data_IF_260967118938
#
_entry.id   IF_260967118938
#
_cell.length_a   1.000
_cell.length_b   1.000
_cell.length_c   1.000
_cell.angle_alpha   90.00
_cell.angle_beta   90.00
_cell.angle_gamma   90.00
#
_symmetry.space_group_name_H-M   'P 1'
#
loop_
_entity.id
_entity.type
_entity.pdbx_description
1 polymer ?
#
# COMPACT_ATOMS: atom_id res chain seq x y z
N UNK A 1 -16.98 -46.99 21.63
CA UNK A 1 -17.05 -48.43 20.52
C UNK A 1 -16.02 -48.15 19.27
N UNK A 2 -15.01 -48.09 19.33
CA UNK A 2 -13.79 -48.34 18.52
C UNK A 2 -13.31 -47.58 17.42
N UNK A 3 -12.38 -47.04 16.93
CA UNK A 3 -12.01 -46.88 15.72
C UNK A 3 -11.67 -47.94 14.87
N UNK A 4 -11.09 -47.76 13.62
CA UNK A 4 -10.08 -48.23 13.09
C UNK A 4 -9.33 -47.77 12.07
N UNK A 5 -7.83 -47.34 12.19
CA UNK A 5 -6.45 -47.20 11.51
C UNK A 5 -6.54 -48.20 10.29
N UNK A 6 -5.48 -47.73 9.19
CA UNK A 6 -4.64 -48.22 8.58
C UNK A 6 -4.28 -47.06 7.34
N UNK A 7 -2.96 -47.01 7.70
CA UNK A 7 -1.43 -47.59 7.09
C UNK A 7 -1.94 -47.55 5.18
N UNK A 8 -1.01 -46.84 4.49
CA UNK A 8 0.34 -47.47 4.22
C UNK A 8 1.18 -46.80 3.48
N UNK A 9 2.28 -46.02 3.78
CA UNK A 9 3.58 -46.16 2.51
C UNK A 9 3.57 -46.07 1.31
N UNK A 10 4.04 -45.45 0.72
CA UNK A 10 5.23 -45.82 -0.14
C UNK A 10 5.92 -44.44 -0.86
N UNK A 11 7.28 -44.64 -0.62
CA UNK A 11 8.79 -44.09 -0.70
C UNK A 11 9.17 -45.27 -1.89
N UNK A 12 9.33 -44.28 -2.85
CA UNK A 12 10.74 -44.69 -3.86
C UNK A 12 11.57 -43.30 -4.37
N UNK A 13 12.57 -43.38 -4.29
CA UNK A 13 13.84 -43.75 -4.60
C UNK A 13 13.85 -42.81 -5.70
N UNK A 14 14.54 -42.15 -5.62
CA UNK A 14 15.63 -41.46 -6.68
C UNK A 14 16.87 -42.05 -7.31
N UNK A 15 16.92 -42.93 -8.08
CA UNK A 15 18.85 -43.17 -8.47
C UNK A 15 19.09 -42.44 -9.32
N UNK A 16 20.56 -42.35 -8.74
CA UNK A 16 21.67 -41.48 -9.34
C UNK A 16 22.26 -42.30 -10.67
N UNK A 17 22.27 -41.14 -11.45
CA UNK A 17 22.97 -41.51 -12.46
C UNK A 17 24.84 -40.97 -12.33
N UNK A 18 25.73 -42.08 -12.63
CA UNK A 18 27.17 -41.89 -12.87
C UNK A 18 27.47 -41.75 -14.61
N UNK A 19 28.47 -40.42 -14.61
CA UNK A 19 28.88 -40.67 -16.11
C UNK A 19 30.42 -40.83 -15.69
N UNK A 20 30.46 -42.15 -16.39
CA UNK A 20 31.82 -42.22 -16.33
C UNK A 20 32.75 -41.67 -18.04
N UNK A 21 34.14 -41.59 -17.28
CA UNK A 21 35.23 -40.64 -18.28
C UNK A 21 35.31 -41.99 -19.10
N UNK A 22 35.49 -41.42 -20.29
CA UNK A 22 36.26 -42.74 -21.54
C UNK A 22 37.30 -41.73 -21.84
N UNK A 23 38.61 -41.85 -21.57
CA UNK A 23 39.73 -41.30 -22.36
C UNK A 23 40.52 -42.26 -23.30
N UNK A 24 40.38 -41.83 -24.36
CA UNK A 24 41.28 -42.37 -25.92
C UNK A 24 42.48 -41.23 -25.80
N UNK A 25 43.65 -42.19 -25.79
CA UNK A 25 45.08 -41.54 -25.98
C UNK A 25 44.78 -41.78 -27.79
N UNK A 26 45.57 -41.43 -28.82
CA UNK A 26 45.96 -41.24 -29.70
C UNK A 26 47.33 -40.67 -30.15
N UNK A 27 48.16 -41.83 -30.30
CA UNK A 27 49.38 -41.54 -30.51
C UNK A 27 50.38 -40.63 -31.31
N UNK A 28 51.24 -39.98 -31.38
CA UNK A 28 52.56 -39.42 -31.70
C UNK A 28 53.32 -40.34 -32.98
N UNK A 29 52.95 -39.54 -33.97
CA UNK A 29 54.52 -40.17 -34.78
C UNK A 29 55.18 -38.81 -35.50
N UNK A 30 56.52 -38.98 -35.23
CA UNK A 30 57.80 -38.43 -35.95
C UNK A 30 57.92 -38.78 -37.10
N UNK A 31 58.46 -37.54 -37.61
CA UNK A 31 59.25 -37.58 -38.55
C UNK A 31 60.00 -36.61 -39.15
N UNK A 32 61.72 -36.79 -39.15
CA UNK A 32 62.71 -36.08 -38.90
C UNK A 32 63.17 -34.87 -40.22
N UNK A 33 63.84 -34.37 -40.43
CA UNK A 33 64.78 -33.81 -41.01
C UNK A 33 65.07 -33.04 -42.55
N UNK A 34 65.89 -32.05 -42.46
CA UNK A 34 66.65 -31.04 -42.22
C UNK A 34 67.18 -30.44 -43.55
N UNK A 35 68.24 -29.87 -44.00
CA UNK A 35 67.69 -27.94 -43.92
C UNK A 35 68.51 -27.71 -45.26
N UNK A 36 68.11 -26.30 -44.83
CA UNK A 36 69.69 -25.64 -46.17
C UNK A 36 69.07 -24.53 -46.83
N UNK A 37 69.11 -23.34 -46.28
CA UNK A 37 70.39 -22.41 -46.86
C UNK A 37 69.69 -21.31 -47.89
N UNK A 38 70.58 -20.14 -47.51
CA UNK A 38 70.48 -18.67 -48.61
C UNK A 38 69.79 -18.18 -49.25
N UNK A 39 69.32 -16.76 -48.97
CA UNK A 39 69.81 -15.49 -49.07
C UNK A 39 68.57 -15.37 -50.36
N UNK A 40 67.62 -13.99 -50.18
CA UNK A 40 67.59 -12.84 -50.68
C UNK A 40 66.80 -11.75 -50.32
N UNK A 41 67.53 -10.71 -50.05
CA UNK A 41 66.75 -9.79 -50.22
C UNK A 41 65.56 -9.03 -50.41
N UNK A 42 64.47 -8.81 -50.54
CA UNK A 42 63.35 -8.21 -51.19
C UNK A 42 62.54 -7.82 -49.94
N UNK A 43 62.76 -6.31 -49.83
CA UNK A 43 62.05 -4.80 -49.24
C UNK A 43 60.09 -5.43 -49.28
N UNK A 44 59.49 -5.99 -48.68
CA UNK A 44 57.83 -5.73 -48.61
C UNK A 44 57.70 -5.04 -47.38
N UNK A 45 57.27 -3.71 -47.32
CA UNK A 45 56.57 -3.04 -46.34
C UNK A 45 55.61 -3.20 -46.08
N UNK A 46 55.15 -4.51 -45.03
CA UNK A 46 54.05 -4.13 -44.95
C UNK A 46 53.31 -3.32 -43.88
N UNK A 47 52.22 -3.32 -44.48
CA UNK A 47 51.47 -1.92 -43.98
C UNK A 47 50.77 -2.95 -42.66
N UNK A 48 50.90 -2.98 -41.41
CA UNK A 48 50.65 -3.29 -40.23
C UNK A 48 49.04 -2.15 -40.41
N UNK A 49 48.08 -2.80 -40.90
CA UNK A 49 46.80 -2.56 -40.66
C UNK A 49 46.41 -2.87 -39.22
N UNK A 50 46.63 -2.10 -38.45
CA UNK A 50 46.07 -3.01 -36.59
C UNK A 50 44.42 -3.15 -36.57
N UNK A 51 43.93 -3.36 -37.14
CA UNK A 51 42.68 -3.81 -36.41
C UNK A 51 42.49 -3.63 -35.12
N UNK A 52 42.08 -2.63 -34.88
CA UNK A 52 41.94 -2.44 -33.50
C UNK A 52 40.57 -2.60 -33.44
N UNK A 53 40.14 -4.08 -33.16
CA UNK A 53 38.88 -4.52 -33.01
C UNK A 53 38.33 -3.82 -31.63
N UNK A 54 37.35 -2.83 -32.41
CA UNK A 54 36.34 -2.72 -31.36
C UNK A 54 35.71 -3.51 -30.38
N UNK A 55 36.23 -3.86 -29.49
CA UNK A 55 35.47 -4.45 -28.53
C UNK A 55 34.24 -4.10 -28.36
N UNK A 56 33.19 -4.35 -28.80
CA UNK A 56 32.07 -4.56 -28.37
C UNK A 56 31.88 -4.60 -27.20
N UNK A 57 32.10 -3.56 -26.38
CA UNK A 57 31.53 -3.34 -24.74
C UNK A 57 30.28 -4.02 -24.46
N UNK A 58 30.25 -5.22 -24.53
CA UNK A 58 28.61 -5.50 -24.00
C UNK A 58 28.25 -4.81 -22.81
N UNK A 59 27.07 -3.80 -23.23
CA UNK A 59 27.04 -3.21 -22.34
C UNK A 59 26.25 -3.89 -21.33
N UNK A 60 26.71 -3.82 -20.12
CA UNK A 60 26.86 -4.78 -19.41
C UNK A 60 25.00 -4.42 -18.74
N UNK A 61 24.06 -5.19 -19.15
CA UNK A 61 22.50 -5.15 -18.56
C UNK A 61 22.08 -4.82 -17.00
N UNK A 62 21.69 -3.72 -16.84
CA UNK A 62 21.50 -2.83 -15.61
C UNK A 62 20.23 -4.13 -15.24
N UNK A 63 20.19 -4.74 -14.18
CA UNK A 63 19.29 -5.14 -13.55
C UNK A 63 18.82 -4.66 -12.35
N UNK A 64 17.83 -3.83 -12.31
CA UNK A 64 17.09 -3.10 -11.18
C UNK A 64 16.61 -4.03 -10.26
N UNK A 65 16.68 -4.13 -9.01
CA UNK A 65 15.59 -4.93 -7.86
C UNK A 65 14.75 -3.82 -7.11
N UNK A 66 13.43 -4.31 -7.43
CA UNK A 66 12.20 -3.47 -6.84
C UNK A 66 11.41 -4.14 -5.97
N UNK A 67 11.63 -3.69 -4.37
CA UNK A 67 10.70 -4.42 -3.32
C UNK A 67 9.42 -3.21 -3.10
N UNK A 68 8.48 -4.05 -3.63
CA UNK A 68 7.02 -3.10 -3.92
C UNK A 68 6.06 -3.98 -2.62
N UNK A 69 5.08 -3.50 -2.62
CA UNK A 69 3.90 -3.93 -1.20
C UNK A 69 3.63 -5.64 -1.56
N UNK A 70 3.47 -6.04 -0.81
CA UNK A 70 3.20 -7.58 -1.01
C UNK A 70 1.56 -7.96 -1.58
N UNK A 71 0.42 -7.12 -1.27
CA UNK A 71 -0.70 -7.90 -1.18
C UNK A 71 -1.40 -7.40 -2.18
N UNK A 72 -0.54 -7.73 -3.32
CA UNK A 72 -1.13 -7.74 -4.65
C UNK A 72 -2.12 -8.89 -5.23
N UNK A 73 -2.94 -8.63 -6.00
CA UNK A 73 -3.49 -9.83 -6.99
C UNK A 73 -2.62 -10.03 -8.10
N UNK A 74 -2.84 -11.54 -8.76
CA UNK A 74 -2.25 -12.27 -9.68
C UNK A 74 -2.56 -11.16 -10.35
N UNK A 75 -3.38 -11.05 -11.24
CA UNK A 75 -4.14 -9.70 -11.90
C UNK A 75 -3.13 -8.71 -12.35
N UNK A 76 -2.82 -7.98 -10.80
CA UNK A 76 -1.87 -6.79 -10.52
C UNK A 76 -0.63 -7.20 -10.96
N UNK A 77 -0.18 -8.21 -10.53
CA UNK A 77 1.23 -8.56 -10.66
C UNK A 77 1.52 -9.14 -12.49
N UNK A 78 0.71 -9.84 -12.69
CA UNK A 78 1.07 -9.73 -14.47
C UNK A 78 1.26 -8.47 -15.29
N UNK A 79 0.14 -7.31 -14.85
CA UNK A 79 0.18 -6.19 -15.51
C UNK A 79 1.15 -5.11 -15.05
N UNK A 80 1.61 -5.43 -13.96
CA UNK A 80 2.88 -5.11 -13.79
C UNK A 80 3.98 -5.36 -14.34
N UNK A 81 4.29 -6.59 -14.74
CA UNK A 81 5.25 -7.49 -15.26
C UNK A 81 5.59 -6.47 -16.45
N UNK A 82 4.10 -6.71 -17.87
CA UNK A 82 3.53 -5.76 -18.66
C UNK A 82 4.66 -4.58 -18.39
N UNK A 83 3.94 -3.54 -17.49
CA UNK A 83 4.73 -1.87 -17.45
C UNK A 83 5.84 -2.62 -17.49
N UNK A 84 6.53 -3.05 -16.64
CA UNK A 84 7.95 -2.91 -16.06
C UNK A 84 9.15 -3.69 -17.76
N UNK A 85 8.22 -4.39 -18.56
CA UNK A 85 8.58 -4.70 -19.83
C UNK A 85 8.62 -3.67 -20.64
N UNK A 86 7.68 -2.84 -20.75
CA UNK A 86 7.70 -1.53 -21.54
C UNK A 86 8.90 -0.78 -21.12
N UNK A 87 9.04 -0.71 -19.85
CA UNK A 87 10.51 0.19 -19.52
C UNK A 87 11.84 -0.58 -20.14
N UNK A 88 11.87 -1.56 -19.63
CA UNK A 88 13.21 -2.50 -20.18
C UNK A 88 13.17 -2.56 -21.53
N UNK A 89 11.93 -2.46 -22.40
CA UNK A 89 12.36 -2.17 -24.04
C UNK A 89 12.42 -0.55 -24.23
N UNK A 90 12.07 0.19 -23.47
CA UNK A 90 12.37 1.92 -23.68
C UNK A 90 13.91 2.09 -23.22
N UNK A 91 14.41 1.34 -22.04
CA UNK A 91 15.53 1.79 -21.24
C UNK A 91 16.91 0.65 -21.77
N UNK A 92 16.63 -0.41 -21.64
CA UNK A 92 17.27 -1.19 -22.04
C UNK A 92 18.01 -2.08 -20.22
N UNK A 93 17.32 -1.52 -19.75
CA UNK A 93 17.25 -1.64 -18.24
C UNK A 93 15.95 -2.95 -17.54
N UNK A 94 16.74 -4.01 -17.10
CA UNK A 94 15.51 -4.44 -16.35
C UNK A 94 15.68 -4.72 -15.12
N UNK A 95 13.94 -5.13 -14.74
CA UNK A 95 13.79 -4.94 -13.38
C UNK A 95 13.12 -6.38 -12.80
N UNK A 96 13.15 -6.93 -11.41
CA UNK A 96 13.38 -7.86 -11.01
C UNK A 96 12.51 -6.96 -9.76
N UNK A 97 11.66 -8.02 -9.51
CA UNK A 97 10.53 -7.12 -8.51
C UNK A 97 10.58 -8.37 -7.01
N UNK A 98 11.00 -8.25 -6.23
CA UNK A 98 11.08 -9.08 -5.23
C UNK A 98 10.24 -9.43 -4.19
N UNK A 99 10.08 -10.53 -3.62
CA UNK A 99 8.19 -10.65 -2.97
C UNK A 99 8.90 -9.77 -1.26
N UNK A 100 7.96 -9.40 -0.91
CA UNK A 100 7.27 -9.05 0.21
C UNK A 100 6.58 -9.22 1.20
N UNK A 101 6.36 -9.06 2.34
CA UNK A 101 5.71 -9.79 3.17
C UNK A 101 3.99 -8.93 3.09
N UNK A 102 3.14 -9.52 3.34
CA UNK A 102 1.79 -9.04 3.54
C UNK A 102 0.95 -8.18 4.15
N UNK A 103 1.37 -7.71 5.29
CA UNK A 103 1.44 -7.06 6.37
C UNK A 103 1.75 -5.73 6.45
N UNK A 104 1.73 -4.64 6.76
CA UNK A 104 2.08 -3.28 6.51
C UNK A 104 3.34 -3.31 7.70
N UNK A 105 2.87 -3.48 8.61
CA UNK A 105 3.91 -3.32 9.65
C UNK A 105 5.55 -4.22 9.37
N UNK A 106 5.02 -5.96 9.18
CA UNK A 106 5.73 -6.80 8.48
C UNK A 106 7.15 -5.72 7.56
N UNK A 107 5.80 -5.21 6.23
CA UNK A 107 6.98 -5.08 5.78
C UNK A 107 7.71 -3.49 5.87
N UNK A 108 6.66 -2.89 6.57
CA UNK A 108 8.27 -1.88 7.22
C UNK A 108 9.53 -2.45 8.17
N UNK A 109 9.30 -3.58 9.13
CA UNK A 109 9.97 -4.13 9.78
C UNK A 109 11.47 -5.14 9.05
N UNK A 110 10.77 -5.62 7.72
CA UNK A 110 11.25 -5.91 6.87
C UNK A 110 12.07 -5.00 5.80
N UNK A 111 11.94 -4.17 5.49
CA UNK A 111 12.23 -2.78 4.94
C UNK A 111 13.78 -2.56 5.80
N UNK A 112 13.13 -2.24 7.30
CA UNK A 112 14.46 -1.53 8.15
C UNK A 112 15.25 -2.29 8.09
N UNK A 113 14.90 -3.71 8.58
CA UNK A 113 16.34 -4.56 8.31
C UNK A 113 16.93 -4.76 7.16
N UNK A 114 16.71 -4.84 5.68
CA UNK A 114 17.29 -5.07 5.17
C UNK A 114 18.27 -3.35 4.44
N UNK A 115 17.48 -2.58 4.90
CA UNK A 115 18.19 -0.75 4.64
C UNK A 115 19.26 -0.75 5.88
N UNK A 116 19.00 -1.33 7.19
CA UNK A 116 19.94 -1.31 8.17
C UNK A 116 21.10 -2.14 7.80
N UNK A 117 20.80 -3.09 7.10
CA UNK A 117 22.26 -3.96 7.08
C UNK A 117 22.87 -3.23 5.58
N UNK A 118 22.63 -2.03 5.08
CA UNK A 118 23.61 -1.63 4.05
C UNK A 118 23.36 -2.17 2.86
N UNK A 119 22.66 -3.32 2.22
CA UNK A 119 22.55 -3.87 0.95
C UNK A 119 22.55 -2.98 0.29
N UNK A 120 23.37 -3.92 -0.82
CA UNK A 120 23.11 -2.83 -2.60
C UNK A 120 21.48 -2.93 -3.10
N UNK A 121 20.91 -4.16 -2.64
CA UNK A 121 19.92 -4.08 -3.18
C UNK A 121 18.85 -4.72 -2.20
N UNK A 122 17.26 -4.33 -2.70
CA UNK A 122 17.07 -3.88 -3.22
C UNK A 122 17.76 -2.15 -3.69
N UNK A 123 17.29 -2.00 -5.13
CA UNK A 123 17.57 -0.70 -5.51
C UNK A 123 16.25 0.61 -5.20
N UNK A 124 14.96 0.14 -5.58
CA UNK A 124 13.86 1.14 -5.22
C UNK A 124 13.13 -0.25 -4.12
N UNK A 125 12.37 0.97 -3.57
CA UNK A 125 11.76 0.67 -2.45
C UNK A 125 9.85 1.39 -2.18
N UNK A 126 8.82 0.41 -2.57
CA UNK A 126 7.57 1.24 -2.11
C UNK A 126 7.49 1.61 -0.36
N UNK A 127 7.23 2.83 -0.71
CA UNK A 127 6.96 3.47 0.67
C UNK A 127 5.58 3.88 0.68
N UNK A 128 5.07 3.34 2.07
CA UNK A 128 3.50 3.80 2.55
C UNK A 128 3.86 4.81 3.32
N UNK A 129 2.69 6.21 2.44
CA UNK A 129 2.60 7.84 3.14
C UNK A 129 3.10 7.76 4.54
N UNK A 130 2.93 6.62 5.63
CA UNK A 130 3.39 6.83 7.02
C UNK A 130 4.81 6.60 7.48
N UNK A 131 5.80 5.57 6.52
CA UNK A 131 7.28 5.37 6.49
C UNK A 131 8.34 6.30 6.04
N UNK A 132 7.90 7.74 5.53
CA UNK A 132 9.26 8.78 4.94
C UNK A 132 10.11 8.97 5.99
N UNK A 133 9.46 9.39 7.35
CA UNK A 133 10.24 9.35 8.39
C UNK A 133 10.98 8.46 9.24
N UNK A 134 10.32 7.21 8.87
CA UNK A 134 11.24 6.34 9.26
C UNK A 134 12.55 5.81 8.78
N UNK A 135 11.97 5.81 7.18
CA UNK A 135 13.23 5.42 6.46
C UNK A 135 13.91 6.29 5.96
N UNK A 136 13.85 7.73 5.99
CA UNK A 136 14.59 9.08 5.81
C UNK A 136 16.03 8.24 5.38
N UNK A 137 16.76 8.47 6.17
CA UNK A 137 17.97 8.24 5.95
C UNK A 137 18.49 6.95 5.41
N UNK A 138 18.09 5.98 4.97
CA UNK A 138 18.36 5.31 3.97
C UNK A 138 17.62 4.91 2.73
N UNK A 139 17.35 6.45 2.35
CA UNK A 139 16.80 6.63 0.88
C UNK A 139 17.49 8.34 0.66
N UNK A 140 17.83 8.33 -0.64
CA UNK A 140 18.33 9.17 -1.32
C UNK A 140 17.18 10.33 -1.43
N UNK A 141 17.55 11.45 -1.55
CA UNK A 141 16.65 13.10 -1.90
C UNK A 141 17.01 12.79 -3.14
N UNK A 142 15.52 12.84 -3.67
CA UNK A 142 14.98 13.13 -5.15
C UNK A 142 14.93 14.56 -5.82
N UNK A 143 14.66 15.13 -4.48
CA UNK A 143 14.44 16.71 -5.35
C UNK A 143 15.34 17.37 -6.56
N UNK A 144 16.91 16.86 -6.11
CA UNK A 144 17.92 16.68 -7.58
C UNK A 144 17.57 16.72 -8.82
N UNK A 145 16.49 15.83 -8.78
CA UNK A 145 16.36 14.67 -10.23
C UNK A 145 14.69 14.73 -10.61
N UNK A 146 13.76 14.88 -9.62
CA UNK A 146 12.29 14.90 -9.99
C UNK A 146 11.96 15.86 -9.41
N UNK A 147 12.15 17.29 -8.86
CA UNK A 147 11.66 18.18 -8.44
C UNK A 147 10.47 18.84 -9.32
N UNK A 148 10.68 18.76 -10.52
CA UNK A 148 9.72 18.88 -11.81
C UNK A 148 8.29 18.29 -11.62
N UNK A 149 8.86 16.86 -11.83
CA UNK A 149 7.60 15.66 -11.74
C UNK A 149 6.94 15.75 -10.61
N UNK A 150 7.51 15.87 -9.49
CA UNK A 150 6.61 15.67 -8.15
C UNK A 150 5.71 17.29 -7.87
N UNK A 151 6.10 18.39 -8.66
CA UNK A 151 5.48 19.27 -8.71
C UNK A 151 3.78 19.14 -8.87
N UNK A 152 3.77 18.05 -10.31
CA UNK A 152 2.45 17.67 -10.84
C UNK A 152 1.72 17.20 -10.05
N UNK A 153 2.51 16.26 -8.97
CA UNK A 153 1.59 15.25 -7.98
C UNK A 153 0.14 16.29 -7.00
N UNK A 154 -0.57 15.70 -6.76
CA UNK A 154 -1.67 15.95 -5.48
C UNK A 154 -0.26 16.50 -4.49
N UNK A 155 -0.75 18.14 -3.77
CA UNK A 155 0.55 18.39 -2.85
C UNK A 155 0.84 18.13 -1.39
N UNK A 156 -0.37 17.58 -1.24
CA UNK A 156 -0.70 16.28 0.14
C UNK A 156 0.59 15.60 0.09
N UNK A 157 0.07 14.32 -1.07
CA UNK A 157 1.15 13.58 -1.00
C UNK A 157 2.73 13.83 -1.35
N UNK A 158 2.79 14.47 -1.79
CA UNK A 158 4.58 15.21 -2.03
C UNK A 158 5.06 15.72 -0.55
N UNK A 159 3.88 16.14 0.51
CA UNK A 159 4.21 17.09 1.33
C UNK A 159 4.45 15.52 2.40
N UNK A 160 3.74 14.50 2.14
CA UNK A 160 4.07 13.31 2.64
C UNK A 160 5.07 12.21 2.68
N UNK A 161 5.59 12.04 1.29
CA UNK A 161 6.82 12.06 1.29
C UNK A 161 8.35 12.79 1.35
N UNK A 162 7.53 14.00 1.75
CA UNK A 162 8.91 15.32 1.94
C UNK A 162 9.08 15.01 3.53
N UNK A 163 10.66 14.38 3.92
CA UNK A 163 11.49 14.61 5.15
C UNK A 163 12.37 16.29 5.34
N UNK A 164 12.06 17.01 6.21
CA UNK A 164 13.31 18.18 6.46
C UNK A 164 13.37 18.79 4.89
N UNK A 165 12.43 18.25 4.15
CA UNK A 165 12.92 19.61 2.73
C UNK A 165 13.18 18.47 1.85
N UNK A 166 13.74 16.89 1.77
CA UNK A 166 14.19 16.32 0.85
C UNK A 166 13.04 15.35 0.67
N UNK A 167 12.94 15.46 -0.53
CA UNK A 167 11.96 14.21 -0.91
C UNK A 167 12.27 12.91 -1.19
N UNK A 168 11.62 11.48 -0.11
CA UNK A 168 12.30 10.80 -0.48
C UNK A 168 12.03 9.34 -0.56
N UNK A 169 10.67 10.06 -1.14
CA UNK A 169 10.15 9.27 -2.23
C UNK A 169 9.39 9.90 -2.86
N UNK A 170 9.08 9.33 -4.34
CA UNK A 170 8.05 9.65 -5.19
C UNK A 170 6.45 9.41 -4.85
N UNK A 171 5.42 10.14 -5.00
CA UNK A 171 4.40 9.70 -5.42
C UNK A 171 3.92 8.55 -6.21
N UNK A 172 3.69 7.45 -6.42
CA UNK A 172 2.97 6.48 -7.00
C UNK A 172 1.26 6.09 -6.92
N UNK A 173 0.98 5.81 -6.02
CA UNK A 173 -0.60 5.69 -5.65
C UNK A 173 -1.23 6.34 -4.60
N UNK A 174 -2.12 7.27 -5.25
CA UNK A 174 -3.32 7.69 -4.08
C UNK A 174 -4.01 6.56 -3.51
N UNK A 175 -4.36 6.68 -2.13
CA UNK A 175 -5.46 6.18 -2.02
C UNK A 175 -6.19 6.56 -0.82
N UNK A 176 -7.55 6.55 0.13
CA UNK A 176 -7.93 6.38 1.12
C UNK A 176 -9.53 5.79 1.70
N UNK A 177 -9.69 5.71 2.93
CA UNK A 177 -10.94 5.53 3.41
C UNK A 177 -11.84 5.77 2.40
N UNK A 178 -12.77 5.10 2.01
CA UNK A 178 -14.17 5.45 1.29
C UNK A 178 -15.17 4.26 1.70
N UNK A 179 -16.35 4.75 1.89
CA UNK A 179 -17.75 4.44 1.65
C UNK A 179 -18.35 3.70 0.61
N UNK A 180 -18.24 2.60 0.75
CA UNK A 180 -19.54 1.21 -0.41
C UNK A 180 -20.71 1.34 0.21
N UNK A 181 -21.24 1.67 -1.03
CA UNK A 181 -23.06 1.21 -0.30
C UNK A 181 -23.49 0.59 -1.76
N UNK A 182 -24.40 -0.38 -1.31
CA UNK A 182 -25.37 -0.70 -2.37
C UNK A 182 -26.51 0.13 -2.90
N UNK A 183 -26.47 0.44 -3.88
CA UNK A 183 -27.32 1.30 -4.90
C UNK A 183 -28.40 0.60 -4.59
N UNK A 184 -29.12 -0.43 -5.20
CA UNK A 184 -30.43 -1.37 -5.13
C UNK A 184 -30.70 -1.76 -3.90
N UNK A 185 -30.12 -1.58 -2.60
CA UNK A 185 -30.55 -1.49 -1.17
C UNK A 185 -31.45 -0.61 -0.62
N UNK A 186 -30.52 0.73 -0.97
CA UNK A 186 -31.03 2.38 -0.77
C UNK A 186 -32.09 1.87 -1.58
N UNK A 187 -32.19 2.14 -2.88
CA UNK A 187 -33.64 2.34 -3.53
C UNK A 187 -34.67 1.34 -2.75
N UNK A 188 -34.77 0.10 -2.66
CA UNK A 188 -35.18 -0.92 -2.14
C UNK A 188 -36.16 -0.52 -0.46
N UNK A 189 -35.13 0.21 0.16
CA UNK A 189 -35.76 0.75 1.36
C UNK A 189 -35.79 2.49 1.39
N UNK A 190 -36.23 3.40 0.70
CA UNK A 190 -36.75 4.40 0.23
C UNK A 190 -35.29 5.84 -0.05
N UNK A 191 -34.14 5.03 -0.35
CA UNK A 191 -33.25 6.03 -0.29
C UNK A 191 -32.59 6.45 -0.94
N UNK A 192 -32.51 7.93 -0.92
CA UNK A 192 -32.23 8.60 -2.53
C UNK A 192 -30.08 8.83 -2.19
N UNK A 193 -30.24 9.05 -1.24
CA UNK A 193 -28.74 9.40 -1.47
C UNK A 193 -28.07 8.88 -0.10
N UNK A 194 -26.54 8.20 -0.28
CA UNK A 194 -25.90 7.43 0.60
C UNK A 194 -25.70 8.64 1.79
N UNK A 195 -25.24 7.99 2.95
CA UNK A 195 -25.52 8.40 4.53
C UNK A 195 -24.60 9.66 4.62
N UNK A 196 -24.66 10.74 5.33
CA UNK A 196 -23.71 11.99 4.93
C UNK A 196 -23.24 12.02 6.34
N UNK A 197 -23.42 11.33 7.43
CA UNK A 197 -23.09 11.14 8.82
C UNK A 197 -23.37 9.79 9.84
N UNK A 198 -22.37 9.28 10.43
CA UNK A 198 -22.70 8.11 10.84
C UNK A 198 -23.69 8.27 11.54
N UNK A 199 -24.43 8.89 12.26
CA UNK A 199 -25.74 8.55 12.48
C UNK A 199 -26.96 8.09 11.65
N UNK A 200 -26.85 9.13 10.36
CA UNK A 200 -27.23 8.25 9.13
C UNK A 200 -26.72 6.81 8.77
N UNK A 201 -25.83 7.01 8.61
CA UNK A 201 -25.03 5.64 7.99
C UNK A 201 -26.17 4.35 9.32
N UNK A 202 -25.52 4.65 10.54
CA UNK A 202 -26.22 3.47 11.63
C UNK A 202 -27.93 3.21 11.54
N UNK A 203 -28.72 4.19 11.32
CA UNK A 203 -30.35 4.16 10.71
C UNK A 203 -30.43 3.69 9.65
N UNK A 204 -29.94 3.67 8.71
CA UNK A 204 -30.09 3.21 7.31
C UNK A 204 -29.78 1.90 7.48
N UNK A 205 -28.25 1.56 8.07
CA UNK A 205 -27.84 0.09 8.10
C UNK A 205 -28.89 -0.61 8.74
N UNK A 206 -29.59 -0.48 9.91
CA UNK A 206 -30.13 -0.81 11.21
C UNK A 206 -31.81 -1.22 10.02
N UNK A 207 -31.74 -0.47 9.43
CA UNK A 207 -33.45 -0.53 8.68
C UNK A 207 -33.14 -1.60 7.17
N UNK A 208 -31.75 -1.36 7.25
CA UNK A 208 -31.47 -2.32 5.90
C UNK A 208 -31.08 -4.05 6.03
N UNK A 209 -30.64 -3.89 6.97
CA UNK A 209 -30.30 -5.27 7.80
C UNK A 209 -31.57 -5.89 8.42
N UNK A 210 -32.52 -5.14 8.95
CA UNK A 210 -34.08 -6.12 9.22
C UNK A 210 -34.23 -6.22 8.73
N UNK A 211 -34.48 -5.89 7.24
CA UNK A 211 -35.31 -5.79 5.98
C UNK A 211 -35.04 -7.01 5.20
N UNK A 212 -33.75 -7.06 5.16
CA UNK A 212 -32.95 -8.25 4.71
C UNK A 212 -33.40 -9.30 4.98
N UNK A 213 -32.46 -9.48 6.71
CA UNK A 213 -32.99 -10.75 7.52
C UNK A 213 -34.23 -10.73 7.47
N UNK A 214 -35.17 -9.87 7.35
CA UNK A 214 -36.91 -10.38 7.07
C UNK A 214 -37.03 -11.17 5.55
N UNK A 215 -36.72 -10.70 4.75
CA UNK A 215 -36.67 -11.14 3.68
C UNK A 215 -35.89 -13.02 3.48
N UNK A 216 -35.34 -13.42 4.69
CA UNK A 216 -34.52 -14.30 4.94
C UNK A 216 -33.28 -14.69 4.72
N UNK A 217 -32.59 -13.50 5.06
CA UNK A 217 -30.97 -13.45 4.36
C UNK A 217 -30.56 -12.84 6.10
N UNK A 218 -30.36 -14.54 6.85
CA UNK A 218 -29.92 -14.05 8.08
C UNK A 218 -28.63 -13.62 8.84
N UNK A 219 -27.86 -14.13 7.83
CA UNK A 219 -26.10 -13.50 7.56
C UNK A 219 -26.35 -12.20 7.19
N UNK A 220 -27.50 -11.44 6.98
CA UNK A 220 -26.49 -9.86 5.96
C UNK A 220 -26.75 -9.21 7.04
N UNK A 221 -25.53 -8.36 6.89
CA UNK A 221 -25.11 -7.33 7.83
C UNK A 221 -25.29 -5.51 7.97
N UNK A 222 -25.51 -4.63 8.24
CA UNK A 222 -25.62 -3.63 7.94
C UNK A 222 -24.20 -2.60 7.40
N UNK A 223 -23.36 -2.89 8.22
CA UNK A 223 -21.91 -2.18 8.10
C UNK A 223 -20.72 -3.17 8.40
N UNK A 224 -19.56 -2.99 7.72
CA UNK A 224 -18.51 -3.89 7.86
C UNK A 224 -17.32 -3.14 7.47
N UNK A 225 -16.16 -3.29 8.70
CA UNK A 225 -15.05 -2.27 8.17
C UNK A 225 -13.89 -3.07 9.26
N UNK A 226 -12.63 -2.63 9.31
CA UNK A 226 -11.55 -3.56 9.61
C UNK A 226 -11.33 -3.30 11.13
N UNK A 227 -11.86 -4.07 11.59
CA UNK A 227 -11.57 -3.85 13.22
C UNK A 227 -10.63 -4.59 13.72
N UNK A 228 -9.64 -5.32 13.56
CA UNK A 228 -8.06 -6.47 13.71
C UNK A 228 -7.59 -5.24 14.22
N UNK A 229 -6.57 -5.82 15.70
CA UNK A 229 -5.97 -5.19 16.11
C UNK A 229 -4.75 -4.92 15.38
N UNK A 230 -4.67 -3.79 14.18
CA UNK A 230 -3.42 -3.79 13.19
C UNK A 230 -3.65 -1.92 12.61
N UNK A 231 -3.02 -1.80 11.70
CA UNK A 231 -3.45 -0.40 11.05
C UNK A 231 -4.07 0.22 10.84
N UNK A 232 -5.15 -0.84 10.09
CA UNK A 232 -6.32 -0.60 9.37
C UNK A 232 -7.31 -0.31 10.69
N UNK A 233 -7.07 -0.67 11.79
CA UNK A 233 -8.07 0.21 13.26
C UNK A 233 -7.69 1.63 13.24
N UNK A 234 -6.33 1.52 12.70
CA UNK A 234 -5.88 3.38 13.33
C UNK A 234 -6.58 3.86 12.46
N UNK A 235 -6.60 3.82 11.07
CA UNK A 235 -7.46 4.20 9.76
C UNK A 235 -8.72 4.97 9.93
N UNK A 236 -9.62 3.52 10.49
CA UNK A 236 -10.72 3.52 10.89
C UNK A 236 -11.17 4.30 12.16
N UNK A 237 -10.94 4.35 13.58
CA UNK A 237 -10.61 4.74 14.39
C UNK A 237 -10.73 6.49 14.08
N UNK A 238 -9.67 6.55 13.65
CA UNK A 238 -8.93 8.31 13.51
C UNK A 238 -10.08 9.21 12.52
N UNK A 239 -10.88 8.09 11.71
CA UNK A 239 -12.04 8.64 10.60
C UNK A 239 -13.14 9.07 11.20
N UNK A 240 -13.25 7.87 12.36
CA UNK A 240 -14.57 8.21 13.17
C UNK A 240 -14.16 9.25 14.12
N UNK A 241 -13.06 9.53 14.67
CA UNK A 241 -12.52 10.45 15.55
C UNK A 241 -12.67 11.90 15.11
N UNK A 242 -12.27 12.16 14.04
CA UNK A 242 -12.34 13.07 13.28
C UNK A 242 -13.84 13.63 12.82
N UNK A 243 -14.55 12.65 12.19
CA UNK A 243 -15.53 13.41 11.86
C UNK A 243 -16.40 13.85 13.10
N UNK A 244 -16.40 13.03 14.61
CA UNK A 244 -16.86 13.66 15.96
C UNK A 244 -16.06 15.14 16.49
N UNK A 245 -15.11 15.88 15.02
CA UNK A 245 -14.18 16.81 15.60
C UNK A 245 -13.85 16.56 17.33
N UNK A 246 -13.05 15.46 17.35
CA UNK A 246 -12.22 14.33 18.34
C UNK A 246 -10.98 14.78 18.20
N UNK A 247 -10.42 15.49 17.33
CA UNK A 247 -9.30 15.96 16.85
C UNK A 247 -7.86 15.05 16.63
N UNK A 248 -6.99 15.07 16.97
CA UNK A 248 -6.01 13.80 16.13
C UNK A 248 -5.44 12.77 17.45
N UNK A 249 -4.46 11.95 16.88
CA UNK A 249 -4.00 11.41 17.74
C UNK A 249 -2.98 12.00 18.60
N UNK A 250 -2.23 12.53 17.99
CA UNK A 250 -1.39 13.63 17.82
C UNK A 250 -1.52 15.22 16.97
N UNK A 251 -1.32 16.46 18.27
CA UNK A 251 -1.74 17.61 17.02
C UNK A 251 -0.46 17.89 16.69
N UNK A 252 -0.86 18.64 15.17
CA UNK A 252 0.39 19.26 14.87
C UNK A 252 1.30 19.91 15.46
N UNK A 253 1.20 20.50 16.97
CA UNK A 253 1.77 21.91 17.73
C UNK A 253 2.40 20.41 18.59
N UNK A 254 2.14 18.89 18.88
CA UNK A 254 2.90 17.84 19.70
C UNK A 254 1.73 17.55 20.85
N UNK A 255 0.56 18.39 20.87
CA UNK A 255 -0.05 18.04 22.13
C UNK A 255 -0.74 16.65 21.84
N UNK A 256 -1.38 16.02 22.72
CA UNK A 256 -1.86 14.90 22.79
C UNK A 256 -3.54 15.42 23.22
N UNK A 257 -4.16 15.10 22.36
CA UNK A 257 -5.79 15.33 22.50
C UNK A 257 -6.70 14.27 22.31
N UNK A 258 -6.51 13.04 22.38
CA UNK A 258 -7.24 11.70 22.15
C UNK A 258 -8.04 11.44 23.28
N UNK A 259 -7.76 12.11 24.54
CA UNK A 259 -8.67 11.64 26.15
C UNK A 259 -9.75 13.16 26.00
N UNK A 260 -10.47 12.95 25.58
CA UNK A 260 -11.36 14.40 25.32
C UNK A 260 -13.36 13.28 24.31
N UNK A 261 -14.49 13.97 25.21
CA UNK A 261 -15.73 13.32 24.91
C UNK A 261 -16.23 13.54 23.53
N UNK A 262 -15.37 13.61 22.48
CA UNK A 262 -15.68 13.52 21.47
C UNK A 262 -15.05 12.05 20.65
N UNK A 263 -14.21 12.08 20.97
CA UNK A 263 -12.71 10.92 21.24
C UNK A 263 -13.74 9.82 21.73
N UNK A 264 -14.24 9.54 22.93
CA UNK A 264 -14.46 9.14 23.75
C UNK A 264 -16.26 8.43 23.20
N UNK A 265 -16.75 8.95 22.61
CA UNK A 265 -18.15 9.21 22.26
C UNK A 265 -18.14 8.40 20.66
N UNK A 266 -17.11 8.81 19.82
CA UNK A 266 -16.65 8.01 18.37
C UNK A 266 -16.44 6.37 18.45
N UNK A 267 -15.45 6.30 20.01
CA UNK A 267 -14.96 4.40 20.31
C UNK A 267 -16.31 3.82 20.93
N UNK A 268 -17.21 4.55 21.46
CA UNK A 268 -18.52 4.32 22.07
C UNK A 268 -19.65 3.40 20.81
N UNK A 269 -19.55 4.56 20.05
CA UNK A 269 -20.41 4.23 19.01
C UNK A 269 -19.81 2.86 18.47
N UNK A 270 -18.78 3.12 17.86
CA UNK A 270 -18.34 2.18 16.80
C UNK A 270 -17.84 0.46 18.13
N UNK A 271 -18.26 0.65 18.94
CA UNK A 271 -18.10 -0.73 20.20
C UNK A 271 -19.82 -1.15 20.08
N UNK A 272 -20.79 -0.27 20.12
CA UNK A 272 -22.11 -0.69 19.97
C UNK A 272 -22.17 -0.96 18.68
N UNK A 273 -22.02 -0.62 17.54
CA UNK A 273 -21.73 -1.30 16.15
C UNK A 273 -21.33 -2.84 16.51
N UNK A 274 -20.62 -3.16 16.69
CA UNK A 274 -20.43 -4.91 16.87
C UNK A 274 -21.26 -5.46 17.72
N UNK A 275 -21.63 -6.46 16.89
CA UNK A 275 -22.99 -7.44 17.33
C UNK A 275 -24.13 -6.59 16.31
N UNK A 276 -24.18 -5.77 16.29
CA UNK A 276 -25.65 -4.91 16.53
C UNK A 276 -25.99 -4.48 15.05
N UNK A 277 -24.95 -3.65 14.06
CA UNK A 277 -25.23 -3.89 12.61
C UNK A 277 -23.89 -3.92 12.15
N UNK A 278 -22.95 -4.43 12.74
CA UNK A 278 -21.41 -5.28 12.05
C UNK A 278 -21.68 -6.34 12.75
N UNK A 279 -20.75 -7.49 12.19
CA UNK A 279 -21.01 -8.92 12.63
C UNK A 279 -19.76 -9.05 14.26
N UNK A 280 -19.99 -10.03 14.86
CA UNK A 280 -19.89 -9.81 16.49
C UNK A 280 -18.47 -9.73 15.95
N UNK A 281 -17.58 -11.02 14.96
CA UNK A 281 -16.33 -10.88 14.45
C UNK A 281 -15.55 -9.75 13.94
N UNK A 282 -16.39 -8.67 13.30
CA UNK A 282 -15.15 -7.75 12.89
C UNK A 282 -14.38 -7.02 13.72
N UNK A 283 -13.96 -7.15 14.68
CA UNK A 283 -13.10 -6.88 15.92
C UNK A 283 -11.75 -7.83 15.31
N UNK A 284 -12.16 -8.72 14.66
CA UNK A 284 -10.72 -9.29 14.04
C UNK A 284 -10.76 -9.44 12.51
N UNK A 285 -11.63 -8.38 11.52
CA UNK A 285 -11.11 -8.35 10.31
C UNK A 285 -10.97 -7.63 10.19
N UNK A 286 -9.72 -7.63 8.75
CA UNK A 286 -8.71 -6.87 8.50
C UNK A 286 -9.56 -6.62 6.83
N UNK A 287 -8.77 -6.09 5.99
CA UNK A 287 -9.11 -5.27 4.75
C UNK A 287 -9.58 -6.46 3.58
N UNK A 288 -9.58 -7.45 4.09
CA UNK A 288 -9.68 -8.68 2.87
C UNK A 288 -10.79 -9.35 3.30
N UNK A 289 -11.01 -9.78 4.77
CA UNK A 289 -12.14 -10.25 5.26
C UNK A 289 -13.00 -9.46 5.21
N UNK A 290 -13.22 -7.73 5.26
CA UNK A 290 -14.40 -6.63 4.86
C UNK A 290 -14.95 -6.83 3.33
N UNK A 291 -13.74 -7.45 2.74
CA UNK A 291 -13.88 -7.34 0.98
C UNK A 291 -14.47 -8.36 0.87
N UNK A 292 -14.65 -9.31 1.52
CA UNK A 292 -15.03 -10.94 1.12
C UNK A 292 -16.50 -11.12 1.67
N UNK A 293 -17.15 -10.21 3.06
CA UNK A 293 -17.96 -10.02 3.06
C UNK A 293 -18.92 -9.43 2.03
N UNK A 294 -18.30 -8.18 1.83
CA UNK A 294 -19.10 -7.55 0.69
C UNK A 294 -19.41 -8.01 -0.01
N UNK A 295 -18.52 -8.45 -0.83
CA UNK A 295 -18.22 -9.74 -2.43
C UNK A 295 -19.40 -10.84 -2.58
N UNK A 296 -19.94 -11.40 -1.48
CA UNK A 296 -20.75 -12.01 -0.91
C UNK A 296 -21.79 -11.52 -0.76
N UNK A 297 -22.25 -10.16 -0.97
CA UNK A 297 -23.38 -9.40 -0.96
C UNK A 297 -24.02 -9.43 0.22
N UNK A 298 -23.29 -10.02 1.00
CA UNK A 298 -24.22 -9.79 2.68
C UNK A 298 -23.99 -8.85 3.21
N UNK A 299 -23.59 -7.28 2.66
CA UNK A 299 -23.51 -6.17 3.35
C UNK A 299 -24.07 -4.66 2.59
N UNK A 300 -24.86 -4.02 3.55
CA UNK A 300 -25.38 -3.13 3.07
C UNK A 300 -24.01 -2.08 2.89
N UNK A 301 -23.69 -1.64 3.73
CA UNK A 301 -21.77 -0.71 3.34
C UNK A 301 -20.92 -1.15 3.63
N UNK A 302 -19.56 -0.61 3.24
CA UNK A 302 -18.39 -1.41 3.62
C UNK A 302 -17.69 -0.25 3.44
N UNK A 303 -16.63 -0.29 4.68
CA UNK A 303 -15.62 1.09 4.84
C UNK A 303 -14.50 0.15 4.27
N UNK A 304 -13.89 0.56 3.06
CA UNK A 304 -12.86 -0.21 3.16
C UNK A 304 -11.77 0.60 2.03
N UNK A 305 -10.43 0.87 1.48
CA UNK A 305 -10.12 1.53 0.35
C UNK A 305 -10.40 1.22 -1.27
N UNK A 306 -10.13 2.28 -2.24
CA UNK A 306 -10.59 2.24 -3.26
C UNK A 306 -9.98 1.18 -4.07
N UNK A 307 -8.95 0.49 -4.01
CA UNK A 307 -9.03 -0.85 -4.80
C UNK A 307 -9.77 -1.73 -4.90
N UNK A 308 -10.58 -2.01 -3.82
CA UNK A 308 -11.77 -2.73 -3.74
C UNK A 308 -12.96 -2.72 -4.41
N UNK A 309 -13.14 -1.64 -5.42
CA UNK A 309 -13.90 -0.55 -6.31
C UNK A 309 -13.76 -2.14 -7.68
N UNK A 310 -12.42 -2.21 -7.94
CA UNK A 310 -12.12 -3.50 -8.68
C UNK A 310 -12.57 -4.66 -8.48
N UNK A 311 -12.42 -5.11 -7.28
CA UNK A 311 -12.94 -6.41 -6.84
C UNK A 311 -14.25 -6.46 -7.17
N UNK A 312 -14.80 -5.61 -6.63
CA UNK A 312 -16.48 -5.15 -6.56
C UNK A 312 -17.27 -5.69 -8.03
N UNK A 313 -15.97 -5.15 -9.37
CA UNK A 313 -17.07 -5.20 -10.54
C UNK A 313 -16.69 -6.20 -11.11
N UNK A 314 -15.69 -7.12 -10.62
CA UNK A 314 -15.18 -8.29 -11.52
C UNK A 314 -16.44 -8.80 -12.10
N UNK A 315 -16.21 -9.68 -13.05
CA UNK A 315 -17.46 -10.66 -14.13
C UNK A 315 -18.16 -11.52 -13.03
N UNK A 316 -17.64 -12.23 -12.11
CA UNK A 316 -18.02 -12.97 -11.15
C UNK A 316 -18.39 -12.24 -9.92
N UNK A 317 -18.65 -10.85 -9.71
CA UNK A 317 -18.83 -10.38 -8.39
C UNK A 317 -20.78 -10.66 -8.63
N UNK A 318 -21.26 -10.74 -7.34
CA UNK A 318 -22.38 -10.83 -6.99
C UNK A 318 -23.13 -9.71 -6.65
N UNK A 319 -22.68 -8.12 -6.72
CA UNK A 319 -22.71 -6.95 -6.40
C UNK A 319 -22.08 -6.02 -7.69
N UNK A 320 -21.74 -6.72 -8.52
CA UNK A 320 -21.41 -5.81 -9.95
C UNK A 320 -22.70 -5.05 -10.15
N UNK A 321 -22.42 -3.63 -10.34
CA UNK A 321 -23.65 -3.07 -10.93
C UNK A 321 -24.83 -2.60 -10.15
N UNK A 322 -24.49 -2.86 -8.58
CA UNK A 322 -25.36 -2.50 -7.60
C UNK A 322 -24.84 -1.75 -6.67
N UNK A 323 -24.16 -1.30 -6.78
CA UNK A 323 -23.21 -0.54 -5.67
C UNK A 323 -22.06 0.88 -6.01
N UNK A 324 -21.84 1.85 -5.33
CA UNK A 324 -20.89 3.19 -6.10
C UNK A 324 -20.43 3.46 -4.21
N UNK A 325 -19.45 4.20 -4.72
CA UNK A 325 -18.47 4.56 -3.40
C UNK A 325 -18.84 5.75 -3.51
N UNK A 326 -18.52 6.72 -2.09
CA UNK A 326 -18.48 7.89 -2.01
C UNK A 326 -17.89 8.10 -0.64
N UNK A 327 -17.55 9.56 -0.72
CA UNK A 327 -16.56 9.41 1.15
C UNK A 327 -17.29 9.23 1.96
N UNK A 328 -16.41 8.85 3.22
CA UNK A 328 -17.27 8.90 4.64
C UNK A 328 -17.61 10.08 5.17
N UNK A 329 -18.39 9.89 6.27
CA UNK A 329 -18.52 11.26 6.97
C UNK A 329 -17.66 11.63 7.15
N UNK A 330 -17.80 13.40 7.12
CA UNK A 330 -17.10 14.40 7.05
C UNK A 330 -16.73 14.88 8.50
N UNK A 331 -16.08 15.94 8.58
CA UNK A 331 -15.50 16.71 9.58
C UNK A 331 -16.11 18.39 9.53
N UNK A 332 -16.46 18.99 9.96
CA UNK A 332 -16.37 20.37 9.64
C UNK A 332 -15.98 21.02 8.65
N UNK A 333 -14.35 20.70 8.67
CA UNK A 333 -13.69 21.07 7.53
C UNK A 333 -13.57 20.08 6.24
N UNK A 334 -14.73 19.28 6.34
CA UNK A 334 -14.72 18.86 4.76
C UNK A 334 -14.01 17.46 5.12
N UNK A 335 -12.89 17.20 5.87
CA UNK A 335 -11.95 16.49 5.81
C UNK A 335 -12.82 14.84 5.78
N UNK A 336 -12.57 13.87 5.54
CA UNK A 336 -13.50 12.36 5.38
C UNK A 336 -12.02 11.48 5.81
N UNK A 337 -12.16 10.34 4.46
CA UNK A 337 -11.53 9.02 4.69
C UNK A 337 -9.69 8.92 5.13
N UNK A 338 -9.51 8.51 5.70
CA UNK A 338 -7.64 8.66 6.20
C UNK A 338 -7.08 8.40 4.76
N UNK A 339 -5.59 9.25 4.26
CA UNK A 339 -4.76 9.30 3.44
C UNK A 339 -4.15 8.11 3.55
N UNK A 340 -4.19 6.94 2.53
CA UNK A 340 -3.48 6.31 2.18
C UNK A 340 -2.42 6.52 1.18
N UNK A 341 -1.64 5.69 0.13
CA UNK A 341 -0.91 5.32 -1.16
C UNK A 341 0.54 5.16 -0.53
N UNK A 342 1.35 5.03 -1.58
CA UNK A 342 2.77 4.81 -1.61
C UNK A 342 3.34 5.71 -2.50
N UNK A 343 4.11 5.76 -2.31
CA UNK A 343 5.52 6.06 -3.19
C UNK A 343 6.72 5.20 -3.74
N UNK A 344 7.55 5.72 -4.37
CA UNK A 344 8.78 5.05 -4.59
C UNK A 344 10.18 5.73 -4.52
N UNK A 345 10.80 4.91 -3.41
CA UNK A 345 12.04 5.22 -2.88
C UNK A 345 13.61 4.82 -3.24
N UNK A 346 14.60 5.69 -3.35
CA UNK A 346 15.72 4.76 -4.02
C UNK A 346 16.53 4.61 -3.15
N UNK A 347 16.88 3.54 -2.65
CA UNK A 347 17.69 3.29 -1.66
C UNK A 347 19.25 4.09 -2.03
N UNK A 348 19.79 4.45 -1.13
CA UNK A 348 21.11 5.51 -0.80
C UNK A 348 22.38 4.05 -1.26
N UNK A 349 22.06 2.64 -0.53
CA UNK A 349 23.54 1.96 -1.11
C UNK A 349 22.79 1.38 -2.62
N UNK A 350 22.39 1.51 -3.37
CA UNK A 350 22.20 1.29 -4.54
C UNK A 350 23.41 2.01 -5.64
N UNK A 351 24.10 0.51 -6.27
CA UNK A 351 25.08 1.09 -7.30
C UNK A 351 24.63 1.15 -8.57
N UNK A 352 23.23 1.78 -8.64
CA UNK A 352 22.49 1.92 -9.74
C UNK A 352 21.82 3.18 -9.72
N UNK A 353 21.85 4.08 -9.03
CA UNK A 353 20.90 4.91 -8.51
C UNK A 353 20.29 5.86 -10.00
N UNK A 354 21.10 6.47 -10.64
CA UNK A 354 20.56 6.60 -11.86
C UNK A 354 19.40 6.05 -12.55
N UNK A 355 19.73 4.65 -12.77
CA UNK A 355 19.00 3.86 -13.44
C UNK A 355 17.80 3.58 -12.56
N UNK A 356 17.72 3.27 -11.48
CA UNK A 356 16.64 3.72 -10.56
C UNK A 356 15.89 4.93 -10.25
N UNK A 357 16.39 6.04 -10.57
CA UNK A 357 15.73 7.23 -10.82
C UNK A 357 14.95 7.20 -11.96
N UNK A 358 15.07 6.67 -13.35
CA UNK A 358 14.93 6.58 -14.60
C UNK A 358 13.16 5.94 -14.29
N UNK A 359 13.74 4.32 -13.49
CA UNK A 359 12.61 3.48 -13.73
C UNK A 359 11.35 4.53 -12.18
N UNK A 360 11.36 5.15 -11.36
CA UNK A 360 10.99 5.65 -10.46
C UNK A 360 10.15 6.95 -11.58
N UNK A 361 10.85 7.43 -11.86
CA UNK A 361 10.49 8.19 -13.33
C UNK A 361 9.16 7.89 -14.05
N UNK A 362 9.61 6.79 -14.81
CA UNK A 362 8.77 6.29 -15.79
C UNK A 362 7.41 5.25 -15.00
N UNK A 363 7.45 4.51 -13.93
CA UNK A 363 6.46 4.70 -12.86
C UNK A 363 5.48 5.58 -12.56
N UNK A 364 5.86 6.94 -12.05
CA UNK A 364 4.61 7.69 -11.89
C UNK A 364 4.60 8.91 -12.93
N UNK A 365 4.67 8.51 -14.22
CA UNK A 365 5.42 9.12 -14.75
C UNK A 365 2.88 9.20 -15.51
N UNK A 366 2.79 10.07 -16.21
CA UNK A 366 0.91 10.24 -16.73
C UNK A 366 0.47 8.80 -17.35
N UNK A 367 1.10 8.85 -18.60
CA UNK A 367 0.63 7.13 -19.15
C UNK A 367 0.93 6.33 -18.15
N UNK A 368 2.07 5.74 -16.97
CA UNK A 368 1.56 4.77 -16.11
C UNK A 368 0.87 4.98 -15.46
N UNK A 369 0.65 5.99 -14.48
CA UNK A 369 -0.85 6.31 -13.64
C UNK A 369 -2.20 6.12 -14.06
N UNK A 370 -2.05 6.58 -15.71
CA UNK A 370 -3.56 6.13 -16.42
C UNK A 370 -3.70 4.80 -16.53
N UNK A 371 -2.91 4.12 -17.03
CA UNK A 371 -3.13 2.58 -16.75
C UNK A 371 -3.66 1.86 -15.92
N UNK A 372 -2.96 2.16 -14.33
CA UNK A 372 -3.18 2.04 -13.25
C UNK A 372 -4.33 2.46 -12.46
N UNK A 373 -4.59 3.26 -13.11
CA UNK A 373 -6.54 4.28 -12.89
C UNK A 373 -7.29 3.04 -14.06
N UNK A 374 -7.01 2.92 -14.83
CA UNK A 374 -8.24 2.50 -15.90
C UNK A 374 -8.02 0.58 -15.82
N UNK A 375 -7.25 -0.35 -15.08
CA UNK A 375 -7.02 -1.28 -15.70
C UNK A 375 -7.61 -1.71 -13.77
N UNK A 376 -6.96 -1.00 -12.91
CA UNK A 376 -7.04 -1.64 -11.32
C UNK A 376 -7.92 -0.37 -10.23
N UNK A 377 -8.18 0.44 -11.17
CA UNK A 377 -9.09 1.66 -10.16
C UNK A 377 -7.96 1.81 -9.18
N UNK A 378 -6.67 2.17 -8.80
CA UNK A 378 -6.06 3.21 -8.68
C UNK A 378 -6.01 4.18 -8.65
N UNK A 379 -6.55 5.33 -7.52
CA UNK A 379 -6.56 6.58 -8.36
C UNK A 379 -5.12 6.99 -8.13
N UNK A 380 -5.11 8.05 -9.13
CA UNK A 380 -3.75 8.25 -9.49
C UNK A 380 -3.28 9.45 -8.65
N UNK A 381 -2.28 9.91 -8.66
CA UNK A 381 -1.61 11.27 -7.64
C UNK A 381 -1.06 11.93 -8.27
N UNK A 382 -1.91 12.35 -9.71
CA UNK A 382 -1.50 13.31 -10.92
C UNK A 382 -3.03 14.25 -10.86
N UNK A 383 -3.01 15.21 -10.22
CA UNK A 383 -4.46 15.71 -10.11
C UNK A 383 -5.48 16.23 -11.68
N UNK A 384 -4.79 16.09 -12.89
CA UNK A 384 -5.13 15.98 -14.14
C UNK A 384 -5.56 14.92 -14.53
N UNK A 385 -5.06 14.05 -14.19
CA UNK A 385 -5.69 12.37 -14.82
C UNK A 385 -7.26 12.50 -14.05
N UNK A 386 -7.92 13.10 -13.43
CA UNK A 386 -9.02 12.75 -12.87
C UNK A 386 -10.28 13.71 -13.15
N UNK A 387 -9.89 14.00 -14.72
CA UNK A 387 -10.71 14.68 -15.58
C UNK A 387 -10.67 13.41 -16.83
N UNK A 388 -9.38 12.89 -17.19
CA UNK A 388 -9.97 12.20 -18.13
C UNK A 388 -10.99 10.83 -18.34
N UNK A 389 -11.02 11.30 -19.78
CA UNK A 389 -12.68 10.59 -19.62
C UNK A 389 -12.35 9.05 -19.88
N UNK A 390 -11.26 8.38 -20.28
CA UNK A 390 -11.22 7.23 -19.88
C UNK A 390 -11.23 6.33 -18.67
N UNK A 391 -10.45 7.60 -17.42
CA UNK A 391 -10.53 7.26 -16.06
C UNK A 391 -12.00 7.50 -16.01
N UNK A 392 -12.21 8.72 -15.69
CA UNK A 392 -13.63 9.03 -15.28
C UNK A 392 -14.97 8.06 -15.81
N UNK A 393 -14.92 7.32 -16.97
CA UNK A 393 -15.65 5.84 -16.98
C UNK A 393 -15.42 4.89 -16.51
N UNK A 394 -14.49 4.12 -16.44
CA UNK A 394 -13.72 2.90 -15.68
C UNK A 394 -13.94 3.36 -14.10
N UNK A 395 -13.83 4.71 -13.84
CA UNK A 395 -13.94 4.77 -12.38
C UNK A 395 -14.90 5.86 -12.09
N UNK A 396 -15.92 5.89 -12.08
CA UNK A 396 -17.09 7.13 -11.86
C UNK A 396 -16.92 7.80 -10.52
N UNK A 397 -16.59 7.15 -9.88
CA UNK A 397 -16.49 7.65 -7.65
C UNK A 397 -15.11 8.83 -7.89
N UNK A 398 -14.02 8.42 -8.96
CA UNK A 398 -12.48 9.16 -8.94
C UNK A 398 -13.04 10.48 -8.75
N UNK A 399 -14.06 11.57 -9.48
CA UNK A 399 -13.81 12.77 -9.38
C UNK A 399 -14.77 13.37 -7.91
N UNK A 400 -14.84 12.22 -7.25
CA UNK A 400 -15.92 12.74 -5.72
C UNK A 400 -14.60 12.84 -5.13
N UNK A 401 -13.24 11.79 -5.30
CA UNK A 401 -12.34 12.03 -4.42
C UNK A 401 -11.11 13.25 -4.42
N UNK A 402 -11.25 13.93 -6.23
CA UNK A 402 -9.97 14.67 -6.17
C UNK A 402 -9.86 16.06 -5.38
N UNK A 403 -11.09 16.25 -4.62
CA UNK A 403 -10.81 17.31 -3.63
C UNK A 403 -10.44 16.97 -2.26
N UNK A 404 -10.61 15.36 -2.19
CA UNK A 404 -10.18 15.47 -0.62
C UNK A 404 -8.61 14.75 -0.79
N UNK A 405 -8.12 14.33 -1.94
CA UNK A 405 -6.86 14.19 -2.19
C UNK A 405 -6.12 15.82 -2.24
N UNK A 406 -6.77 16.73 -2.69
CA UNK A 406 -6.27 18.01 -2.40
C UNK A 406 -5.82 18.80 -0.83
N UNK A 407 -7.11 18.57 -0.40
CA UNK A 407 -6.74 18.94 0.92
C UNK A 407 -8.00 18.42 1.66
N UNK A 408 -8.45 17.38 1.54
CA UNK A 408 -9.88 16.88 2.11
C UNK A 408 -9.48 15.54 3.19
N UNK A 409 -8.22 15.51 2.98
CA UNK A 409 -8.12 13.59 4.04
C UNK A 409 -7.76 13.68 5.32
N UNK A 410 -7.95 12.80 6.15
CA UNK A 410 -7.43 12.68 7.46
C UNK A 410 -5.85 12.06 7.56
N UNK A 411 -5.24 12.41 8.35
CA UNK A 411 -3.96 11.95 8.01
C UNK A 411 -3.62 11.58 9.44
N UNK A 412 -2.90 10.62 9.08
CA UNK A 412 -2.43 10.04 10.72
C UNK A 412 -1.07 10.87 10.49
N UNK A 413 -0.57 10.89 12.33
CA UNK A 413 0.02 12.20 12.54
C UNK A 413 1.77 11.79 12.79
N UNK A 414 2.28 10.31 11.65
CA UNK A 414 3.49 9.76 11.35
C UNK A 414 4.68 10.98 11.28
N UNK A 415 4.35 12.11 10.60
CA UNK A 415 5.76 13.14 10.79
C UNK A 415 5.52 13.92 11.92
N UNK A 416 4.65 13.90 13.21
CA UNK A 416 4.63 14.32 14.15
C UNK A 416 5.24 13.37 14.96
N UNK A 417 5.43 12.54 15.12
CA UNK A 417 5.21 11.00 16.22
C UNK A 417 6.92 10.72 15.56
N UNK A 418 7.23 11.29 14.28
CA UNK A 418 8.71 10.61 13.72
C UNK A 418 8.58 9.42 13.80
N UNK A 419 10.09 9.06 14.33
CA UNK A 419 10.37 7.25 14.38
C UNK A 419 9.47 6.75 15.36
N UNK A 420 8.74 7.41 16.07
CA UNK A 420 7.67 6.70 17.17
C UNK A 420 6.43 6.29 16.68
N UNK A 421 6.04 6.78 15.32
CA UNK A 421 4.68 6.34 14.68
C UNK A 421 4.45 4.85 14.61
N UNK A 422 5.31 3.32 14.77
CA UNK A 422 4.84 2.36 14.80
C UNK A 422 4.37 2.23 16.54
N UNK A 423 4.71 2.70 17.07
CA UNK A 423 4.77 2.53 18.93
C UNK A 423 2.71 3.42 19.36
N UNK A 424 2.51 4.85 18.63
CA UNK A 424 2.18 5.61 18.71
C UNK A 424 0.56 4.73 18.37
N UNK A 425 0.86 4.33 16.58
CA UNK A 425 -0.21 3.17 16.36
C UNK A 425 -0.90 2.32 16.89
N UNK A 426 0.05 1.94 17.33
CA UNK A 426 0.31 0.36 18.32
C UNK A 426 -0.89 0.68 19.44
N UNK A 427 -0.53 1.42 19.98
CA UNK A 427 -0.54 2.41 21.29
C UNK A 427 -2.88 2.47 20.86
N UNK A 428 -2.32 3.54 19.57
CA UNK A 428 -3.52 3.64 19.97
C UNK A 428 -5.15 2.75 19.41
N UNK A 429 -4.45 1.68 18.00
CA UNK A 429 -5.28 0.90 17.75
C UNK A 429 -5.73 -0.38 18.75
N UNK A 430 -5.00 -1.00 19.69
CA UNK A 430 -5.12 -1.48 20.96
C UNK A 430 -5.68 -0.75 22.13
N UNK A 431 -5.90 0.30 22.31
CA UNK A 431 -7.02 0.94 23.11
C UNK A 431 -8.15 1.24 22.61
N UNK A 432 -7.80 1.28 21.02
CA UNK A 432 -9.75 1.23 20.41
C UNK A 432 -10.08 -0.20 20.34
N UNK A 433 -9.45 -0.78 19.95
CA UNK A 433 -9.67 -2.21 20.14
C UNK A 433 -9.71 -2.45 21.21
N UNK A 434 -9.38 -2.69 22.60
CA UNK A 434 -10.35 -2.94 24.04
C UNK A 434 -11.36 -2.40 23.98
N UNK A 435 -11.58 -1.41 23.19
CA UNK A 435 -13.07 -0.82 23.76
C UNK A 435 -14.24 -1.61 23.04
N UNK A 436 -13.62 -1.85 21.54
CA UNK A 436 -14.67 -2.56 20.58
C UNK A 436 -14.62 -3.86 21.01
N UNK A 437 -13.60 -4.75 21.77
CA UNK A 437 -13.93 -6.05 22.81
C UNK A 437 -14.55 -6.07 23.90
N UNK A 438 -15.22 -5.06 24.65
CA UNK A 438 -15.24 -3.98 25.84
C UNK A 438 -14.69 -5.18 26.89
N UNK A 439 -13.51 -4.68 26.16
CA UNK A 439 -12.43 -5.54 27.33
C UNK A 439 -12.25 -4.36 28.38
N UNK A 440 -12.30 -2.89 28.24
CA UNK A 440 -11.98 -1.51 28.71
C UNK A 440 -13.83 -0.65 28.57
N UNK A 441 -14.24 0.00 29.16
CA UNK A 441 -14.82 1.13 29.03
C UNK A 441 -13.95 2.80 28.07
N UNK A 442 -14.41 3.02 27.19
CA UNK A 442 -13.88 3.89 26.27
C UNK A 442 -13.17 5.09 27.22
N UNK A 443 -13.51 5.39 28.44
CA UNK A 443 -12.84 7.00 29.47
C UNK A 443 -11.36 6.26 29.51
N UNK A 444 -11.70 5.51 30.20
CA UNK A 444 -10.69 4.34 30.90
C UNK A 444 -9.54 4.68 29.60
N UNK A 445 -9.60 3.83 28.65
CA UNK A 445 -8.94 3.64 27.31
C UNK A 445 -8.05 4.53 26.45
N UNK A 446 -9.35 5.94 26.67
CA UNK A 446 -8.94 7.31 26.66
C UNK A 446 -7.42 7.49 27.29
N UNK A 447 -8.11 7.74 28.41
CA UNK A 447 -7.05 8.02 29.82
C UNK A 447 -5.66 7.08 29.03
N UNK A 448 -5.40 5.92 29.16
CA UNK A 448 -4.15 5.21 29.99
C UNK A 448 -3.49 5.62 28.40
N UNK A 449 -4.50 4.93 27.22
CA UNK A 449 -3.50 6.31 25.88
C UNK A 449 -3.09 7.02 25.91
N UNK A 450 -3.31 8.27 26.22
CA UNK A 450 -3.11 9.58 26.91
C UNK A 450 -1.33 9.81 27.46
N UNK A 451 -2.05 9.03 28.54
CA UNK A 451 -0.73 8.43 29.58
C UNK A 451 0.44 8.06 29.45
N UNK A 452 0.08 6.57 28.06
CA UNK A 452 1.08 5.88 27.30
C UNK A 452 1.79 6.58 26.08
N UNK A 453 1.31 7.88 25.42
CA UNK A 453 1.36 8.70 24.40
C UNK A 453 2.19 9.76 25.16
N UNK A 454 2.03 10.07 26.27
CA UNK A 454 3.35 11.12 27.17
C UNK A 454 4.77 10.20 27.27
N UNK A 455 4.59 9.04 27.17
CA UNK A 455 5.85 8.29 27.95
C UNK A 455 6.59 8.23 26.54
N UNK A 456 5.44 7.75 25.64
CA UNK A 456 6.48 7.72 24.00
C UNK A 456 6.96 8.57 23.68
N UNK A 457 5.91 10.07 23.62
CA UNK A 457 6.68 10.98 22.44
C UNK A 457 7.19 12.15 23.37
N UNK A 458 6.86 12.86 24.85
CA UNK A 458 7.56 13.18 25.82
C UNK A 458 6.22 14.49 25.69
N UNK A 459 5.33 14.69 24.35
CA UNK A 459 4.37 15.48 24.19
C UNK A 459 3.71 15.88 25.71
N UNK A 460 3.04 17.20 25.54
CA UNK A 460 2.29 17.45 26.81
C UNK A 460 1.01 17.36 26.33
N UNK A 461 -0.09 16.60 27.47
CA UNK A 461 -1.71 16.73 27.30
C UNK A 461 -2.36 17.95 27.17
N UNK A 462 -3.13 17.79 26.03
CA UNK A 462 -4.15 18.96 25.67
C UNK A 462 -4.69 19.95 27.18
N UNK A 463 -4.67 21.09 27.57
CA UNK A 463 -5.22 21.71 28.50
C UNK A 463 -6.89 21.36 28.75
N UNK A 464 -7.26 20.45 29.67
CA UNK A 464 -8.65 20.59 29.79
C UNK A 464 -9.62 21.87 29.76
N UNK A 465 -8.90 23.19 29.64
CA UNK A 465 -9.87 24.46 29.41
C UNK A 465 -9.51 24.68 28.09
N UNK A 466 -8.94 24.09 26.97
CA UNK A 466 -8.55 24.31 25.56
C UNK A 466 -9.74 23.09 25.17
N UNK A 467 -9.88 22.19 25.57
CA UNK A 467 -10.72 21.40 25.25
C UNK A 467 -12.55 21.98 25.34
N UNK A 468 -12.51 22.35 26.55
CA UNK A 468 -14.15 22.96 27.02
C UNK A 468 -14.28 24.02 25.78
N UNK A 469 -13.66 25.24 25.16
CA UNK A 469 -13.96 25.80 24.18
C UNK A 469 -13.90 26.06 22.94
N UNK A 470 -13.54 24.51 22.46
CA UNK A 470 -13.68 24.12 20.86
C UNK A 470 -15.19 23.48 21.17
N UNK A 471 -16.17 23.32 22.15
CA UNK A 471 -17.18 22.54 22.34
C UNK A 471 -18.64 23.78 21.33
N UNK A 472 -18.27 24.91 21.54
CA UNK A 472 -18.87 26.43 20.99
C UNK A 472 -18.31 26.49 19.53
#
# INVERSE_FOLDING_TARGET
MRLPATNSLHAERCSQLVWNSGARRVSAKRLDFLPCSILLWIGILIFFVGSTGCKKQTAEHVTLTLLDQGWMTREFLDKREEVLQQFTRETGIQVKVLPAPETSLDQLAFWQKLLSEGGKTPDVYGVDVIWPVTLNDYLIDLNPFLEQDAAAHFPMLVASYTVNGRLVAMPYHANMGVLFYRTDLLRKYGYRTPPQSWAELENMATRIQAGERAAGKNNFWGFVWEGDAAEGLTCNALEWQAAEEGGSILEEDGRISVNNPRTIRSWERAAHWVGTISPPGVTSYRESDANNLWLSGEAAFMRNWTPAFRRSQASGSVIKGRFDVTLLPKDKKGRAGTLGGSGLGVSRFSEHVREAIELVRFLCRRDTEMKWAVVFSEPPTLPELYDVPEIVEANPYLGRLKRSFQNGSVVRPAKIAGRKYPEVSTSYFRAVHAVLTKEKNAVDAAKELEEELVRLTGFKKQDSVQAALKVH
#
